data_IF_785627477131
#
_entry.id   IF_785627477131
#
_cell.length_a   1.000
_cell.length_b   1.000
_cell.length_c   1.000
_cell.angle_alpha   90.00
_cell.angle_beta   90.00
_cell.angle_gamma   90.00
#
_symmetry.space_group_name_H-M   'P 1'
#
loop_
_entity.id
_entity.type
_entity.pdbx_description
1 polymer ?
2 polymer ?
3 non-polymer ?
4 non-polymer ?
5 non-polymer ?
6 non-polymer ?
7 non-polymer ?
8 water ?
#
# COMPACT_ATOMS: atom_id res chain seq x y z
N UNK A 2 -7.01 -12.86 -13.05
CA UNK A 2 -6.46 -12.03 -14.12
C UNK A 2 -5.82 -10.78 -13.54
N UNK A 3 -4.86 -10.19 -14.26
CA UNK A 3 -4.20 -8.97 -13.82
C UNK A 3 -5.02 -7.78 -14.29
N UNK A 4 -5.39 -6.90 -13.37
CA UNK A 4 -6.15 -5.70 -13.67
C UNK A 4 -5.23 -4.50 -13.82
N UNK A 5 -5.66 -3.54 -14.64
CA UNK A 5 -4.93 -2.29 -14.79
C UNK A 5 -5.14 -1.40 -13.57
N UNK A 6 -4.05 -0.78 -13.10
CA UNK A 6 -4.08 0.09 -11.94
C UNK A 6 -4.09 1.54 -12.40
N UNK A 7 -5.11 2.29 -12.00
CA UNK A 7 -5.17 3.71 -12.31
C UNK A 7 -4.06 4.47 -11.59
N UNK A 8 -3.57 5.53 -12.22
CA UNK A 8 -2.50 6.36 -11.66
C UNK A 8 -2.91 7.82 -11.56
N UNK A 9 -2.61 8.44 -10.41
CA UNK A 9 -2.69 9.88 -10.23
C UNK A 9 -2.02 10.57 -11.41
N UNK A 10 -2.62 11.63 -11.97
CA UNK A 10 -3.82 12.36 -11.57
C UNK A 10 -5.13 11.95 -12.25
N UNK A 11 -5.30 10.67 -12.58
CA UNK A 11 -6.55 10.20 -13.17
C UNK A 11 -7.73 10.57 -12.27
N UNK A 12 -8.75 11.25 -12.81
CA UNK A 12 -9.86 11.69 -11.96
C UNK A 12 -10.72 10.56 -11.43
N UNK A 13 -10.66 9.38 -12.04
CA UNK A 13 -11.47 8.27 -11.57
C UNK A 13 -11.02 7.78 -10.21
N UNK A 14 -9.78 8.08 -9.81
CA UNK A 14 -9.36 7.78 -8.45
C UNK A 14 -10.04 8.65 -7.41
N UNK A 15 -10.78 9.69 -7.82
CA UNK A 15 -11.50 10.53 -6.87
C UNK A 15 -12.93 10.05 -6.65
N UNK A 16 -13.35 8.99 -7.32
CA UNK A 16 -14.69 8.44 -7.16
C UNK A 16 -14.84 7.85 -5.77
N UNK A 17 -15.98 8.12 -5.14
CA UNK A 17 -16.30 7.52 -3.86
C UNK A 17 -16.98 6.17 -4.12
N UNK A 18 -16.39 5.10 -3.61
CA UNK A 18 -16.89 3.77 -3.90
C UNK A 18 -18.22 3.52 -3.18
N UNK A 19 -19.06 2.75 -3.82
CA UNK A 19 -20.36 2.38 -3.28
C UNK A 19 -20.25 1.11 -2.44
N UNK A 20 -21.04 0.97 -1.38
CA UNK A 20 -21.00 -0.26 -0.58
C UNK A 20 -21.43 -1.48 -1.39
N UNK A 21 -20.82 -2.62 -1.08
CA UNK A 21 -21.27 -3.90 -1.59
C UNK A 21 -22.49 -4.32 -0.82
N UNK A 22 -23.55 -4.70 -1.52
CA UNK A 22 -24.77 -5.15 -0.88
C UNK A 22 -24.89 -6.66 -0.82
N UNK A 23 -24.24 -7.37 -1.73
CA UNK A 23 -24.26 -8.83 -1.77
C UNK A 23 -22.86 -9.32 -2.09
N UNK A 24 -22.32 -10.22 -1.27
CA UNK A 24 -21.02 -10.80 -1.48
C UNK A 24 -21.23 -12.11 -2.24
N UNK A 25 -21.31 -12.01 -3.56
CA UNK A 25 -21.55 -13.16 -4.42
C UNK A 25 -20.24 -13.63 -5.04
N UNK A 26 -20.34 -14.65 -5.90
CA UNK A 26 -19.15 -15.19 -6.55
C UNK A 26 -18.52 -14.18 -7.49
N UNK A 27 -19.31 -13.27 -8.05
CA UNK A 27 -18.75 -12.18 -8.84
C UNK A 27 -17.89 -11.26 -7.99
N UNK A 28 -18.26 -11.06 -6.72
CA UNK A 28 -17.40 -10.28 -5.84
C UNK A 28 -16.12 -11.05 -5.54
N UNK A 29 -16.24 -12.35 -5.26
CA UNK A 29 -15.06 -13.16 -4.96
C UNK A 29 -14.13 -13.29 -6.16
N UNK A 30 -14.68 -13.28 -7.37
CA UNK A 30 -13.85 -13.30 -8.56
C UNK A 30 -13.06 -12.00 -8.70
N UNK A 31 -13.71 -10.88 -8.39
CA UNK A 31 -13.02 -9.59 -8.38
C UNK A 31 -11.92 -9.57 -7.32
N UNK A 32 -12.25 -10.07 -6.12
CA UNK A 32 -11.25 -10.17 -5.06
C UNK A 32 -10.06 -11.00 -5.52
N UNK A 33 -10.32 -12.14 -6.16
CA UNK A 33 -9.22 -12.98 -6.63
C UNK A 33 -8.35 -12.25 -7.66
N UNK A 34 -8.97 -11.47 -8.56
CA UNK A 34 -8.18 -10.70 -9.50
C UNK A 34 -7.43 -9.57 -8.79
N UNK A 35 -8.03 -8.97 -7.76
CA UNK A 35 -7.34 -7.93 -7.01
C UNK A 35 -6.11 -8.48 -6.32
N UNK A 36 -6.19 -9.69 -5.78
CA UNK A 36 -5.02 -10.30 -5.14
C UNK A 36 -3.92 -10.58 -6.17
N UNK A 37 -4.29 -11.21 -7.28
CA UNK A 37 -3.32 -11.45 -8.34
C UNK A 37 -2.63 -10.15 -8.77
N UNK A 38 -3.40 -9.08 -8.99
CA UNK A 38 -2.83 -7.79 -9.38
C UNK A 38 -1.89 -7.28 -8.29
N UNK A 39 -2.34 -7.35 -7.04
CA UNK A 39 -1.54 -6.89 -5.91
C UNK A 39 -0.23 -7.66 -5.80
N UNK A 40 -0.31 -9.01 -5.80
CA UNK A 40 0.91 -9.78 -5.65
C UNK A 40 1.90 -9.56 -6.78
N UNK A 41 1.39 -9.26 -7.98
CA UNK A 41 2.26 -9.08 -9.14
C UNK A 41 2.87 -7.69 -9.22
N UNK A 42 2.25 -6.70 -8.59
CA UNK A 42 2.71 -5.32 -8.71
C UNK A 42 4.20 -5.14 -8.35
N UNK A 43 4.67 -5.54 -7.18
CA UNK A 43 3.97 -6.05 -5.99
C UNK A 43 3.57 -4.93 -5.03
N UNK A 44 2.51 -5.19 -4.26
CA UNK A 44 2.10 -4.33 -3.17
C UNK A 44 1.56 -5.18 -2.04
N UNK A 45 1.28 -4.54 -0.90
CA UNK A 45 0.74 -5.28 0.23
C UNK A 45 -0.75 -5.05 0.44
N UNK A 46 -1.37 -4.21 -0.37
CA UNK A 46 -2.80 -4.00 -0.29
C UNK A 46 -3.28 -3.44 -1.61
N UNK A 47 -4.60 -3.46 -1.79
CA UNK A 47 -5.19 -2.87 -2.99
C UNK A 47 -6.66 -2.59 -2.71
N UNK A 48 -7.12 -1.44 -3.18
CA UNK A 48 -8.53 -1.05 -3.12
C UNK A 48 -9.15 -1.13 -4.51
N UNK A 49 -10.43 -1.54 -4.57
CA UNK A 49 -11.06 -1.72 -5.87
C UNK A 49 -11.06 -0.42 -6.69
N UNK A 50 -11.17 0.73 -6.02
CA UNK A 50 -11.08 2.01 -6.71
C UNK A 50 -9.85 2.06 -7.61
N UNK A 51 -8.74 1.48 -7.16
CA UNK A 51 -7.50 1.54 -7.92
C UNK A 51 -7.55 0.73 -9.21
N UNK A 52 -8.46 -0.23 -9.32
CA UNK A 52 -8.59 -1.02 -10.55
C UNK A 52 -9.89 -0.61 -11.24
N UNK A 53 -10.32 0.61 -10.98
CA UNK A 53 -11.48 1.23 -11.64
C UNK A 53 -12.77 0.48 -11.36
N UNK A 54 -12.88 -0.15 -10.21
CA UNK A 54 -14.13 -0.78 -9.76
C UNK A 54 -14.53 -0.06 -8.48
N UNK A 55 -15.62 0.69 -8.54
CA UNK A 55 -15.91 1.66 -7.48
C UNK A 55 -16.90 1.09 -6.49
N UNK A 56 -16.44 -0.02 -5.89
CA UNK A 56 -17.11 -0.72 -4.81
C UNK A 56 -16.16 -0.77 -3.61
N UNK A 57 -16.73 -0.89 -2.41
CA UNK A 57 -15.95 -0.75 -1.18
C UNK A 57 -15.36 -2.11 -0.81
N UNK A 58 -14.21 -2.40 -1.44
CA UNK A 58 -13.53 -3.69 -1.32
C UNK A 58 -12.04 -3.42 -1.22
N UNK A 59 -11.41 -4.00 -0.20
CA UNK A 59 -9.98 -3.90 0.03
C UNK A 59 -9.40 -5.29 0.26
N UNK A 60 -8.22 -5.55 -0.32
CA UNK A 60 -7.51 -6.78 -0.07
C UNK A 60 -6.14 -6.42 0.46
N UNK A 61 -5.50 -7.39 1.12
CA UNK A 61 -4.25 -7.15 1.82
C UNK A 61 -3.56 -8.48 2.07
N UNK A 62 -2.22 -8.43 2.15
CA UNK A 62 -1.47 -9.58 2.67
C UNK A 62 -0.21 -9.04 3.31
N UNK A 63 -0.13 -9.10 4.64
CA UNK A 63 1.03 -8.61 5.38
C UNK A 63 1.92 -9.76 5.89
N UNK A 64 1.77 -10.94 5.32
CA UNK A 64 2.59 -12.09 5.67
C UNK A 64 3.81 -12.15 4.76
N UNK A 65 4.92 -12.64 5.30
CA UNK A 65 6.13 -12.78 4.52
C UNK A 65 6.04 -13.91 3.50
N UNK A 66 5.14 -14.88 3.70
CA UNK A 66 5.02 -16.04 2.82
C UNK A 66 3.67 -16.11 2.11
N UNK A 67 2.96 -14.99 1.98
CA UNK A 67 1.69 -14.96 1.25
C UNK A 67 0.68 -15.94 1.83
N UNK A 68 0.72 -16.14 3.15
CA UNK A 68 -0.12 -17.12 3.82
C UNK A 68 -1.35 -16.51 4.49
N UNK A 69 -1.45 -15.20 4.55
CA UNK A 69 -2.54 -14.51 5.27
C UNK A 69 -3.20 -13.44 4.40
N UNK A 70 -3.68 -13.81 3.22
CA UNK A 70 -4.51 -12.87 2.46
C UNK A 70 -5.74 -12.48 3.27
N UNK A 71 -6.05 -11.19 3.25
CA UNK A 71 -7.16 -10.66 4.05
C UNK A 71 -8.10 -9.86 3.17
N UNK A 72 -9.39 -9.98 3.44
CA UNK A 72 -10.44 -9.30 2.69
C UNK A 72 -11.19 -8.37 3.64
N UNK A 73 -11.42 -7.13 3.22
CA UNK A 73 -12.18 -6.15 3.97
C UNK A 73 -13.24 -5.57 3.03
N UNK A 74 -14.49 -5.95 3.24
CA UNK A 74 -15.61 -5.47 2.43
C UNK A 74 -16.39 -4.46 3.27
N UNK A 75 -16.75 -3.34 2.66
CA UNK A 75 -17.37 -2.21 3.35
C UNK A 75 -16.59 -1.84 4.61
N UNK A 76 -15.29 -1.59 4.48
CA UNK A 76 -14.48 -1.35 5.67
C UNK A 76 -14.71 0.03 6.26
N UNK A 77 -14.59 0.11 7.57
CA UNK A 77 -14.57 1.36 8.31
C UNK A 77 -13.50 1.23 9.38
N UNK A 78 -12.91 2.37 9.76
CA UNK A 78 -11.91 2.39 10.82
C UNK A 78 -12.19 3.58 11.73
N UNK A 79 -11.77 3.44 12.99
CA UNK A 79 -11.95 4.46 14.01
C UNK A 79 -10.66 4.46 14.84
N UNK A 80 -10.00 5.61 14.99
CA UNK A 80 -8.78 5.65 15.82
C UNK A 80 -9.04 5.23 17.27
N UNK A 81 -8.09 4.49 17.83
CA UNK A 81 -8.10 4.16 19.26
C UNK A 81 -6.99 4.88 20.02
N UNK A 82 -6.43 5.95 19.43
CA UNK A 82 -5.41 6.75 20.09
C UNK A 82 -5.38 8.10 19.40
N UNK A 83 -4.99 9.12 20.15
CA UNK A 83 -4.68 10.43 19.58
C UNK A 83 -3.22 10.54 19.18
N UNK A 84 -2.39 9.56 19.53
CA UNK A 84 -1.00 9.57 19.12
C UNK A 84 -0.89 9.42 17.61
N UNK A 85 0.03 10.19 17.03
CA UNK A 85 0.28 10.17 15.61
C UNK A 85 1.67 9.61 15.36
N UNK A 86 1.77 8.71 14.40
CA UNK A 86 3.05 8.18 13.97
C UNK A 86 3.23 8.45 12.48
N UNK A 87 4.48 8.47 12.08
CA UNK A 87 4.88 8.68 10.71
C UNK A 87 5.22 7.36 10.04
N UNK A 88 4.80 7.22 8.78
CA UNK A 88 5.21 6.09 7.97
C UNK A 88 5.48 6.58 6.56
N UNK A 89 6.58 6.14 5.97
CA UNK A 89 6.94 6.54 4.61
C UNK A 89 6.20 5.62 3.64
N UNK A 90 5.17 6.16 3.00
CA UNK A 90 4.23 5.39 2.20
C UNK A 90 4.46 5.59 0.72
N UNK A 91 4.30 4.50 -0.04
CA UNK A 91 4.15 4.57 -1.47
C UNK A 91 2.78 4.02 -1.84
N UNK A 92 2.44 4.15 -3.12
CA UNK A 92 1.11 3.80 -3.59
C UNK A 92 1.24 3.33 -5.03
N UNK A 93 0.61 2.20 -5.35
CA UNK A 93 0.66 1.72 -6.74
C UNK A 93 -0.03 2.70 -7.69
N UNK A 94 -0.92 3.55 -7.19
CA UNK A 94 -1.50 4.59 -8.04
C UNK A 94 -0.68 5.87 -8.06
N UNK A 95 0.40 5.97 -7.29
CA UNK A 95 1.31 7.11 -7.36
C UNK A 95 2.70 6.53 -7.52
N UNK A 96 2.96 5.81 -8.61
CA UNK A 96 4.15 4.94 -8.66
C UNK A 96 5.46 5.72 -8.65
N UNK A 97 6.39 5.29 -7.79
CA UNK A 97 7.72 5.83 -7.77
C UNK A 97 7.97 6.88 -6.71
N UNK A 98 6.98 7.20 -5.88
CA UNK A 98 7.11 8.26 -4.89
C UNK A 98 6.80 7.67 -3.52
N UNK A 99 7.62 8.03 -2.54
CA UNK A 99 7.52 7.49 -1.19
C UNK A 99 7.68 8.66 -0.23
N UNK A 100 6.64 8.96 0.54
CA UNK A 100 6.65 10.13 1.38
C UNK A 100 6.03 9.83 2.74
N UNK A 101 6.54 10.52 3.75
CA UNK A 101 6.01 10.37 5.10
C UNK A 101 4.60 10.94 5.23
N UNK A 102 3.72 10.17 5.85
CA UNK A 102 2.34 10.54 6.13
C UNK A 102 2.10 10.27 7.61
N UNK A 103 1.43 11.21 8.28
CA UNK A 103 1.14 11.07 9.70
C UNK A 103 -0.25 10.46 9.88
N UNK A 104 -0.31 9.36 10.63
CA UNK A 104 -1.57 8.65 10.85
C UNK A 104 -1.58 8.07 12.24
N UNK A 105 -2.75 7.91 12.85
CA UNK A 105 -2.84 7.07 14.06
C UNK A 105 -2.40 5.66 13.74
N UNK A 106 -1.61 5.06 14.62
CA UNK A 106 -1.19 3.68 14.42
C UNK A 106 -1.85 2.72 15.38
N UNK A 107 -3.01 3.09 15.91
CA UNK A 107 -3.91 2.15 16.59
C UNK A 107 -5.33 2.50 16.20
N UNK A 108 -6.03 1.55 15.55
CA UNK A 108 -7.39 1.78 15.08
C UNK A 108 -8.22 0.51 15.26
N UNK A 109 -9.54 0.70 15.30
CA UNK A 109 -10.49 -0.40 15.24
C UNK A 109 -11.02 -0.51 13.82
N UNK A 110 -10.97 -1.71 13.25
CA UNK A 110 -11.50 -2.00 11.92
C UNK A 110 -12.84 -2.70 12.09
N UNK A 111 -13.86 -2.26 11.34
CA UNK A 111 -15.10 -3.01 11.16
C UNK A 111 -15.31 -3.23 9.67
N UNK A 112 -15.65 -4.46 9.29
CA UNK A 112 -15.89 -4.77 7.89
C UNK A 112 -16.64 -6.08 7.79
N UNK A 113 -16.93 -6.48 6.55
CA UNK A 113 -17.44 -7.80 6.24
C UNK A 113 -16.29 -8.65 5.68
N UNK A 114 -16.33 -9.94 5.95
CA UNK A 114 -15.27 -10.82 5.48
C UNK A 114 -15.65 -11.39 4.11
N UNK A 115 -14.82 -12.31 3.61
CA UNK A 115 -15.00 -12.81 2.25
C UNK A 115 -16.30 -13.58 2.08
N UNK A 116 -16.97 -13.96 3.17
CA UNK A 116 -18.27 -14.61 3.12
C UNK A 116 -19.42 -13.64 3.32
N UNK A 117 -19.15 -12.35 3.54
CA UNK A 117 -20.17 -11.39 3.84
C UNK A 117 -20.55 -11.27 5.30
N UNK A 118 -19.80 -11.90 6.22
CA UNK A 118 -20.14 -11.83 7.63
C UNK A 118 -19.37 -10.73 8.34
N UNK A 119 -20.00 -10.01 9.28
CA UNK A 119 -19.33 -8.88 9.93
C UNK A 119 -18.25 -9.33 10.91
N UNK A 120 -17.24 -8.48 11.06
CA UNK A 120 -16.23 -8.72 12.08
C UNK A 120 -15.62 -7.39 12.50
N UNK A 121 -14.93 -7.42 13.64
CA UNK A 121 -14.19 -6.29 14.15
C UNK A 121 -12.78 -6.75 14.50
N UNK A 122 -11.83 -5.82 14.43
CA UNK A 122 -10.43 -6.12 14.63
C UNK A 122 -9.76 -4.86 15.15
N UNK A 123 -8.89 -5.00 16.15
CA UNK A 123 -8.01 -3.92 16.55
C UNK A 123 -6.71 -4.08 15.78
N UNK A 124 -6.27 -3.00 15.13
CA UNK A 124 -5.10 -3.03 14.28
C UNK A 124 -4.07 -2.03 14.80
N UNK A 125 -2.81 -2.44 14.77
CA UNK A 125 -1.70 -1.57 15.11
C UNK A 125 -0.59 -1.73 14.07
N UNK A 126 0.38 -0.82 14.11
CA UNK A 126 1.52 -0.94 13.22
C UNK A 126 1.13 -0.84 11.76
N UNK A 127 1.77 -1.67 10.94
CA UNK A 127 1.58 -1.58 9.49
C UNK A 127 0.13 -1.84 9.09
N UNK A 128 -0.56 -2.75 9.78
CA UNK A 128 -1.95 -3.02 9.42
C UNK A 128 -2.82 -1.77 9.64
N UNK A 129 -2.52 -0.98 10.67
CA UNK A 129 -3.28 0.25 10.89
C UNK A 129 -3.01 1.26 9.81
N UNK A 130 -1.75 1.40 9.38
CA UNK A 130 -1.43 2.28 8.27
C UNK A 130 -2.15 1.83 7.00
N UNK A 131 -2.06 0.54 6.69
CA UNK A 131 -2.58 0.05 5.41
C UNK A 131 -4.09 0.24 5.32
N UNK A 132 -4.81 -0.05 6.40
CA UNK A 132 -6.27 0.05 6.31
C UNK A 132 -6.71 1.50 6.11
N UNK A 133 -5.97 2.46 6.68
CA UNK A 133 -6.30 3.86 6.46
C UNK A 133 -5.96 4.29 5.04
N UNK A 134 -4.80 3.85 4.54
CA UNK A 134 -4.44 4.12 3.15
C UNK A 134 -5.49 3.57 2.21
N UNK A 135 -5.95 2.35 2.45
CA UNK A 135 -6.90 1.71 1.54
C UNK A 135 -8.29 2.31 1.67
N UNK A 136 -8.76 2.57 2.90
CA UNK A 136 -10.04 3.25 3.06
C UNK A 136 -10.02 4.63 2.41
N UNK A 137 -8.92 5.37 2.56
CA UNK A 137 -8.77 6.63 1.87
C UNK A 137 -9.11 6.51 0.38
N UNK A 138 -8.56 5.48 -0.28
CA UNK A 138 -8.82 5.31 -1.70
C UNK A 138 -10.32 5.19 -1.97
N UNK A 139 -11.03 4.44 -1.13
CA UNK A 139 -12.47 4.27 -1.30
C UNK A 139 -13.26 5.56 -1.11
N UNK A 140 -12.66 6.54 -0.43
CA UNK A 140 -13.23 7.86 -0.29
C UNK A 140 -12.62 8.84 -1.29
N UNK A 141 -11.95 8.33 -2.31
CA UNK A 141 -11.37 9.20 -3.31
C UNK A 141 -10.16 9.97 -2.84
N UNK A 142 -9.46 9.49 -1.82
CA UNK A 142 -8.30 10.17 -1.26
C UNK A 142 -7.02 9.38 -1.51
N UNK A 143 -5.96 10.13 -1.82
CA UNK A 143 -4.62 9.61 -2.08
C UNK A 143 -3.65 10.19 -1.06
N UNK A 144 -2.54 9.51 -0.84
CA UNK A 144 -1.62 9.94 0.21
C UNK A 144 -0.97 11.28 -0.11
N UNK A 145 -0.90 11.65 -1.38
CA UNK A 145 -0.35 12.94 -1.76
C UNK A 145 -1.23 14.09 -1.26
N UNK A 146 -2.50 13.81 -0.91
CA UNK A 146 -3.38 14.85 -0.38
C UNK A 146 -2.92 15.32 0.99
N UNK A 147 -2.07 14.53 1.67
CA UNK A 147 -1.51 14.95 2.95
C UNK A 147 -0.25 15.78 2.80
N UNK A 148 0.29 15.87 1.60
CA UNK A 148 1.56 16.55 1.38
C UNK A 148 1.32 18.04 1.13
N UNK A 149 2.41 18.81 1.13
CA UNK A 149 2.29 20.22 0.83
C UNK A 149 1.87 20.43 -0.62
N UNK A 150 1.38 21.63 -0.88
CA UNK A 150 0.89 21.97 -2.21
C UNK A 150 2.00 21.83 -3.25
N UNK A 151 3.19 22.34 -2.95
CA UNK A 151 4.27 22.29 -3.93
C UNK A 151 4.78 20.87 -4.14
N UNK A 152 4.87 20.07 -3.06
CA UNK A 152 5.32 18.69 -3.23
C UNK A 152 4.32 17.90 -4.06
N UNK A 153 3.02 18.05 -3.78
CA UNK A 153 2.02 17.36 -4.57
C UNK A 153 2.06 17.77 -6.03
N UNK A 154 2.34 19.05 -6.32
CA UNK A 154 2.30 19.49 -7.70
C UNK A 154 3.50 18.97 -8.49
N UNK A 155 4.65 18.88 -7.84
CA UNK A 155 5.81 18.28 -8.47
C UNK A 155 5.53 16.82 -8.82
N UNK A 156 4.88 16.08 -7.91
CA UNK A 156 4.52 14.70 -8.21
C UNK A 156 3.54 14.65 -9.38
N UNK A 157 2.55 15.55 -9.37
CA UNK A 157 1.55 15.51 -10.43
C UNK A 157 2.17 15.79 -11.78
N UNK A 158 3.03 16.80 -11.85
CA UNK A 158 3.64 17.14 -13.13
C UNK A 158 4.56 16.04 -13.60
N UNK A 159 5.28 15.40 -12.69
CA UNK A 159 6.15 14.30 -13.11
C UNK A 159 5.34 13.15 -13.66
N UNK A 160 4.25 12.78 -13.01
CA UNK A 160 3.45 11.67 -13.50
C UNK A 160 2.73 12.04 -14.80
N UNK A 161 2.20 13.27 -14.88
CA UNK A 161 1.58 13.70 -16.13
C UNK A 161 2.54 13.57 -17.30
N UNK A 162 3.82 13.90 -17.07
CA UNK A 162 4.80 13.76 -18.13
C UNK A 162 5.02 12.29 -18.50
N UNK A 163 5.19 11.43 -17.48
CA UNK A 163 5.33 10.01 -17.76
C UNK A 163 4.15 9.49 -18.57
N UNK A 164 2.94 9.95 -18.23
CA UNK A 164 1.75 9.46 -18.93
C UNK A 164 1.71 9.95 -20.38
N UNK A 165 2.11 11.19 -20.62
CA UNK A 165 2.15 11.69 -22.00
C UNK A 165 3.03 10.80 -22.88
N UNK A 166 4.14 10.31 -22.32
CA UNK A 166 4.96 9.35 -23.06
C UNK A 166 4.28 7.99 -23.18
N UNK A 167 3.50 7.60 -22.18
CA UNK A 167 2.77 6.33 -22.23
C UNK A 167 1.72 6.33 -23.34
N UNK A 168 1.24 7.51 -23.76
CA UNK A 168 0.25 7.60 -24.83
C UNK A 168 0.84 8.23 -26.09
N UNK B 1 12.27 -7.56 -12.68
CA UNK B 1 12.86 -6.30 -13.18
C UNK B 1 13.18 -5.34 -12.04
N UNK B 2 13.72 -4.17 -12.40
CA UNK B 2 14.22 -3.24 -11.40
C UNK B 2 13.12 -2.78 -10.46
N UNK B 3 12.04 -2.22 -11.01
CA UNK B 3 10.98 -1.67 -10.17
C UNK B 3 10.41 -2.73 -9.25
N UNK B 4 10.14 -3.92 -9.79
CA UNK B 4 9.58 -4.98 -8.97
C UNK B 4 10.56 -5.39 -7.87
N UNK B 5 11.85 -5.37 -8.18
CA UNK B 5 12.87 -5.71 -7.17
C UNK B 5 12.86 -4.69 -6.04
N UNK B 6 12.86 -3.40 -6.40
CA UNK B 6 12.82 -2.35 -5.38
C UNK B 6 11.60 -2.50 -4.49
N UNK B 7 10.42 -2.61 -5.11
CA UNK B 7 9.19 -2.77 -4.34
C UNK B 7 9.24 -3.99 -3.44
N UNK B 8 9.64 -5.14 -3.99
CA UNK B 8 9.68 -6.37 -3.19
C UNK B 8 10.64 -6.25 -2.03
N UNK B 9 11.77 -5.55 -2.24
CA UNK B 9 12.70 -5.33 -1.13
C UNK B 9 12.08 -4.44 -0.06
N UNK B 10 11.42 -3.35 -0.47
CA UNK B 10 10.73 -2.50 0.51
C UNK B 10 9.69 -3.30 1.30
N UNK B 11 8.94 -4.15 0.62
CA UNK B 11 7.91 -4.95 1.30
C UNK B 11 8.56 -5.89 2.31
N UNK B 12 9.60 -6.60 1.87
CA UNK B 12 10.31 -7.52 2.75
C UNK B 12 10.80 -6.82 4.01
N UNK B 13 11.47 -5.69 3.85
CA UNK B 13 11.99 -4.97 5.01
C UNK B 13 10.87 -4.45 5.89
N UNK B 14 9.79 -3.95 5.28
CA UNK B 14 8.70 -3.43 6.09
C UNK B 14 8.09 -4.54 6.94
N UNK B 15 7.92 -5.72 6.37
CA UNK B 15 7.35 -6.83 7.13
C UNK B 15 8.31 -7.31 8.21
N UNK B 16 9.60 -7.31 7.91
CA UNK B 16 10.58 -7.68 8.95
C UNK B 16 10.54 -6.69 10.11
N UNK B 17 10.50 -5.40 9.78
CA UNK B 17 10.33 -4.38 10.81
C UNK B 17 9.10 -4.65 11.65
N UNK B 18 7.97 -4.95 11.01
CA UNK B 18 6.73 -5.13 11.76
C UNK B 18 6.80 -6.35 12.66
N UNK B 19 7.34 -7.45 12.16
CA UNK B 19 7.32 -8.71 12.90
C UNK B 19 8.54 -8.91 13.79
N UNK B 20 9.50 -8.01 13.74
CA UNK B 20 10.69 -8.12 14.58
C UNK B 20 10.39 -7.70 16.01
N UNK B 21 10.91 -8.46 16.97
CA UNK B 21 10.85 -8.08 18.37
C UNK B 21 12.08 -7.31 18.83
N UNK B 22 13.24 -7.65 18.29
CA UNK B 22 14.49 -6.96 18.61
C UNK B 22 14.50 -5.58 17.97
N UNK B 23 14.63 -4.49 18.74
CA UNK B 23 14.71 -3.16 18.11
C UNK B 23 15.93 -2.97 17.24
N UNK B 24 16.95 -3.81 17.37
CA UNK B 24 18.11 -3.72 16.48
C UNK B 24 17.81 -4.29 15.09
N UNK B 25 16.94 -5.30 15.02
CA UNK B 25 16.45 -5.76 13.72
C UNK B 25 15.55 -4.70 13.07
N UNK B 26 14.74 -4.03 13.88
CA UNK B 26 13.92 -2.95 13.34
C UNK B 26 14.77 -1.77 12.87
N UNK B 27 15.84 -1.44 13.61
CA UNK B 27 16.71 -0.37 13.17
C UNK B 27 17.38 -0.73 11.85
N UNK B 28 17.90 -1.96 11.74
CA UNK B 28 18.58 -2.35 10.52
C UNK B 28 17.63 -2.28 9.34
N UNK B 29 16.40 -2.76 9.53
CA UNK B 29 15.40 -2.69 8.46
C UNK B 29 15.11 -1.25 8.07
N UNK B 30 14.87 -0.38 9.05
CA UNK B 30 14.57 1.01 8.72
C UNK B 30 15.74 1.64 7.97
N UNK B 31 16.98 1.28 8.33
CA UNK B 31 18.14 1.88 7.68
C UNK B 31 18.23 1.47 6.21
N UNK B 32 17.97 0.19 5.92
CA UNK B 32 18.02 -0.26 4.54
C UNK B 32 16.89 0.36 3.73
N UNK B 33 15.71 0.53 4.33
CA UNK B 33 14.61 1.19 3.62
C UNK B 33 14.95 2.63 3.27
N UNK B 34 15.56 3.37 4.21
CA UNK B 34 15.94 4.75 3.93
C UNK B 34 16.92 4.83 2.77
N UNK B 35 17.90 3.92 2.71
CA UNK B 35 18.84 3.96 1.60
C UNK B 35 18.14 3.69 0.28
N UNK B 36 17.20 2.74 0.28
CA UNK B 36 16.42 2.47 -0.92
C UNK B 36 15.63 3.70 -1.34
N UNK B 37 14.92 4.32 -0.39
CA UNK B 37 14.16 5.53 -0.71
C UNK B 37 15.07 6.61 -1.30
N UNK B 38 16.22 6.84 -0.67
CA UNK B 38 17.12 7.90 -1.14
C UNK B 38 17.67 7.58 -2.52
N UNK B 39 18.06 6.33 -2.76
CA UNK B 39 18.59 5.96 -4.06
C UNK B 39 17.50 6.03 -5.13
N UNK B 40 16.29 5.60 -4.80
CA UNK B 40 15.21 5.61 -5.78
C UNK B 40 14.72 7.02 -6.06
N UNK B 41 14.82 7.92 -5.09
CA UNK B 41 14.45 9.32 -5.32
C UNK B 41 15.38 9.99 -6.32
N UNK B 42 16.61 9.51 -6.46
CA UNK B 42 17.56 10.05 -7.41
C UNK B 42 17.64 9.23 -8.70
N UNK B 43 16.83 8.18 -8.83
CA UNK B 43 16.94 7.25 -9.94
C UNK B 43 18.38 6.74 -10.08
N UNK B 44 19.00 6.45 -8.94
CA UNK B 44 20.35 5.87 -8.90
C UNK B 44 20.21 4.34 -8.92
N UNK B 45 19.97 3.82 -10.12
CA UNK B 45 19.67 2.39 -10.23
C UNK B 45 20.79 1.53 -9.69
N UNK B 46 22.04 2.01 -9.75
CA UNK B 46 23.17 1.23 -9.28
C UNK B 46 23.11 1.01 -7.78
N UNK B 47 22.92 2.08 -7.02
CA UNK B 47 22.85 1.93 -5.57
C UNK B 47 21.63 1.11 -5.18
N UNK B 48 20.49 1.35 -5.85
CA UNK B 48 19.30 0.56 -5.55
C UNK B 48 19.59 -0.93 -5.71
N UNK B 49 20.23 -1.31 -6.82
CA UNK B 49 20.54 -2.72 -7.04
C UNK B 49 21.44 -3.27 -5.93
N UNK B 50 22.41 -2.47 -5.49
CA UNK B 50 23.30 -2.90 -4.43
C UNK B 50 22.56 -3.06 -3.11
N UNK B 51 21.69 -2.10 -2.78
CA UNK B 51 20.98 -2.15 -1.51
C UNK B 51 19.99 -3.31 -1.49
N UNK B 52 19.32 -3.57 -2.62
CA UNK B 52 18.41 -4.71 -2.68
C UNK B 52 19.15 -5.99 -2.33
N UNK B 53 20.35 -6.18 -2.89
CA UNK B 53 21.10 -7.40 -2.63
C UNK B 53 21.51 -7.48 -1.16
N UNK B 54 21.92 -6.36 -0.57
CA UNK B 54 22.23 -6.37 0.85
C UNK B 54 20.99 -6.69 1.67
N UNK B 55 19.83 -6.14 1.29
CA UNK B 55 18.61 -6.39 2.04
C UNK B 55 18.26 -7.89 2.05
N UNK B 56 18.34 -8.53 0.88
CA UNK B 56 18.03 -9.95 0.80
C UNK B 56 18.90 -10.76 1.77
N UNK B 57 20.17 -10.37 1.93
CA UNK B 57 21.06 -11.11 2.81
C UNK B 57 20.70 -10.90 4.28
N UNK B 58 20.47 -9.64 4.67
CA UNK B 58 20.16 -9.35 6.07
C UNK B 58 18.86 -10.00 6.49
N UNK B 59 17.96 -10.26 5.54
CA UNK B 59 16.73 -10.97 5.84
C UNK B 59 16.98 -12.48 5.97
N UNK B 60 17.96 -13.00 5.23
CA UNK B 60 18.35 -14.40 5.40
C UNK B 60 19.03 -14.65 6.74
N UNK B 61 19.26 -13.61 7.54
CA UNK B 61 19.98 -13.72 8.80
C UNK B 61 19.01 -13.95 9.95
X LIG C 1 -2.58 3.07 -2.68
X LIG D 1 -0.22 -0.41 -2.41
X LIG D 1 -1.35 0.56 -2.65
X LIG D 1 -1.20 1.50 -3.37
X LIG D 1 -2.47 0.33 -1.96
X LIG D 1 -3.54 1.17 -2.09
X LIG D 1 0.54 0.06 -1.15
X LIG D 1 1.93 -0.54 -1.17
X LIG D 1 2.04 -1.74 -1.18
X LIG D 1 -0.20 -0.51 0.07
X LIG D 1 -0.47 0.40 1.23
X LIG D 1 0.74 1.19 1.62
X LIG D 1 0.69 1.68 3.09
X LIG D 1 2.06 1.44 3.72
X LIG D 1 2.95 0.31 -1.20
X LIG D 1 4.35 -0.10 -1.20
X LIG D 1 5.13 0.17 -2.47
X LIG D 1 4.50 -0.44 -3.69
X LIG D 1 6.60 -0.27 -2.30
X LIG D 1 4.88 0.63 0.04
X LIG D 1 4.87 1.86 0.00
X LIG D 1 5.29 -0.05 1.10
X LIG D 1 5.76 0.67 2.30
X LIG D 1 5.30 -1.50 1.25
X LIG D 1 5.85 -1.75 2.65
X LIG D 1 5.67 -0.42 3.38
X LIG D 1 7.17 1.21 2.13
X LIG D 1 7.50 1.97 3.29
X LIG D 1 -0.59 -1.30 -2.30
X LIG D 1 0.35 -0.43 -3.19
X LIG D 1 -2.58 -0.35 -1.42
X LIG D 1 -4.10 0.78 -2.58
X LIG D 1 0.60 1.03 -1.12
X LIG D 1 0.31 -1.27 0.39
X LIG D 1 -1.04 -0.87 -0.24
X LIG D 1 -0.78 -0.12 1.98
X LIG D 1 -1.19 1.02 0.99
X LIG D 1 0.83 1.95 1.03
X LIG D 1 1.53 0.65 1.49
X LIG D 1 0.00 1.20 3.58
X LIG D 1 0.45 2.61 3.12
X LIG D 1 2.76 1.92 3.24
X LIG D 1 2.30 0.49 3.71
X LIG D 1 2.09 1.74 4.63
X LIG D 1 2.80 1.15 -1.22
X LIG D 1 4.40 -1.08 -1.18
X LIG D 1 5.13 1.14 -2.60
X LIG D 1 4.29 -1.37 -3.51
X LIG D 1 3.68 0.04 -3.91
X LIG D 1 5.12 -0.38 -4.43
X LIG D 1 7.09 -0.21 -3.14
X LIG D 1 7.07 0.30 -1.67
X LIG D 1 6.67 -1.17 -1.99
X LIG D 1 5.17 1.41 2.47
X LIG D 1 4.40 -1.86 1.16
X LIG D 1 5.86 -1.91 0.58
X LIG D 1 6.77 -2.03 2.61
X LIG D 1 5.35 -2.47 3.09
X LIG D 1 6.37 -0.29 4.04
X LIG D 1 4.83 -0.37 3.84
X LIG D 1 7.20 1.74 1.32
X LIG D 1 7.78 0.46 2.01
X LIG D 1 8.32 2.18 3.25
X LIG E 1 -19.31 -3.05 8.51
X LIG E 1 -19.67 -2.27 7.64
X LIG E 1 -20.15 -3.60 9.43
X LIG E 1 -18.40 -3.28 8.56
X LIG F 1 -12.78 -12.63 10.62
X LIG F 1 -12.19 -11.86 9.88
X LIG F 1 -13.90 -13.31 10.28
X LIG F 1 -12.44 -12.76 11.51
X LIG G 1 1.69 14.21 6.90
X LIG G 1 2.20 14.70 5.91
X LIG G 1 0.36 13.99 7.04
X LIG G 1 2.25 13.96 7.63
X LIG H 1 -13.66 5.75 7.48
X LIG H 1 -13.93 4.83 8.22
X LIG H 1 -13.92 5.76 6.15
X LIG H 1 -13.23 6.52 7.85
X LIG I 1 -13.11 -16.00 6.78
X LIG I 1 -12.08 -16.45 6.33
X LIG I 1 -13.20 -15.38 7.99
X LIG I 1 -13.92 -16.07 6.26
X LIG J 1 -17.76 -6.41 -10.07
X LIG J 1 -18.17 -7.33 -9.39
X LIG J 1 -16.78 -6.54 -11.00
X LIG J 1 -18.14 -5.54 -9.95
X LIG K 1 -17.74 0.71 -10.99
X LIG K 1 -16.95 0.40 -11.86
X LIG K 1 -18.54 -0.17 -10.32
X LIG K 1 -17.82 1.63 -10.76
X LIG L 1 8.92 2.04 -7.20
X LIG L 1 9.61 3.02 -7.30
X LIG L 1 7.80 1.84 -7.92
X LIG L 1 9.16 1.36 -6.57
X LIG M 1 5.07 28.88 -11.32
X LIG M 1 5.33 28.12 -12.67
X LIG M 1 5.21 30.42 -11.59
X LIG M 1 3.63 28.56 -10.80
X LIG M 1 6.12 28.45 -10.24
X LIG N 1 -6.14 16.13 -8.94
X LIG N 1 -7.28 17.19 -9.12
X LIG N 1 -4.92 16.57 -9.84
X LIG N 1 -5.71 16.10 -7.43
X LIG N 1 -6.68 14.71 -9.38
X LIG O 1 9.82 15.28 -5.51
X LIG O 1 10.66 15.57 -4.22
X LIG O 1 8.29 15.55 -5.22
X LIG O 1 10.31 16.20 -6.68
X LIG O 1 9.99 13.78 -5.93
X LIG P 1 -1.98 20.80 2.37
X LIG P 1 -1.86 19.25 2.48
X LIG P 1 -3.13 21.30 3.32
X LIG P 1 -2.31 21.20 0.88
X LIG P 1 -0.63 21.48 2.80
X LIG Q 1 11.34 9.60 -2.17
#
# INVERSE_FOLDING_TARGET
MAILNILEFPDPRLRTIAKPVEVVDDAVRQLIDDMFETMYEAPGIGLAATQVNVHKRIVVMDLSEDKSEPRVFINPEFEPLTEDMDQYQEGCLSVPGFYENVDRPQKVRIKALDRDGNPFEEVAEGLLAVCIQHECDHLNGKLFVDYLSTLKRDRIRKKLEKQHRQQA
DYIRELRAALILLALKKQHAEDPDAQRVADELMKKLFDAAHRNDKDKVKKVVEEAKKVVSTYGSHHHHHH
ZN ZN
BB2 C5 C3 O4 N1 O2 C6 C12 O13 C7 C8 C9 C10 C11 N14 C15 C16 C18 C17 C19 O20 N21 C22 C23 C24 C25 C26 O27 H51 H52 HN1 HO2 H6 H71 H72 H81 H82 H91 H92 H101 H102 H111 H112 H113 H14 H15 H16 H181 H182 H183 H171 H172 H173 H22 H231 H232 H241 H242 H251 H252 H261 H262 H27
FMT C O1 O2 H
FMT C O1 O2 H
FMT C O1 O2 H
FMT C O1 O2 H
FMT C O1 O2 H
FMT C O1 O2 H
FMT C O1 O2 H
FMT C O1 O2 H
PO4 P O1 O2 O3 O4
PO4 P O1 O2 O3 O4
PO4 P O1 O2 O3 O4
PO4 P O1 O2 O3 O4
K K
#
